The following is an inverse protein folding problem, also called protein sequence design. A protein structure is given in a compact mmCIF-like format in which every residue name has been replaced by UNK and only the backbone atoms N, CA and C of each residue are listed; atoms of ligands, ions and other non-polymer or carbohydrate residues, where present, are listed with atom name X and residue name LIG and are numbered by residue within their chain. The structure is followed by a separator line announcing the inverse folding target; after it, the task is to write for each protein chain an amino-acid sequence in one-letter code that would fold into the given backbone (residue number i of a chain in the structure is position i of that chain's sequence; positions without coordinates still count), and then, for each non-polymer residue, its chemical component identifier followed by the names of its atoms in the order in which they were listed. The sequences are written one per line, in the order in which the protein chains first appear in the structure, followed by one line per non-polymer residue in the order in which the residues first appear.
data_IF_656912721648
#
_entry.id   IF_656912721648
#
_cell.length_a   1.000
_cell.length_b   1.000
_cell.length_c   1.000
_cell.angle_alpha   90.00
_cell.angle_beta   90.00
_cell.angle_gamma   90.00
#
_symmetry.space_group_name_H-M   'P 1'
#
loop_
_entity.id
_entity.type
_entity.pdbx_description
1 polymer ?
#
# COMPACT_ATOMS: atom_id res chain seq x y z
N UNK A 1 -10.14 27.43 57.70
CA UNK A 1 -9.95 26.33 59.18
C UNK A 1 -9.47 24.88 58.07
N UNK A 2 -8.69 24.19 58.25
CA UNK A 2 -7.84 23.27 57.60
C UNK A 2 -7.87 22.61 56.04
N UNK A 3 -7.30 22.87 55.51
CA UNK A 3 -5.87 22.35 55.19
C UNK A 3 -6.08 20.63 55.28
N UNK A 4 -5.67 19.88 54.13
CA UNK A 4 -4.98 18.92 53.67
C UNK A 4 -4.17 19.40 52.57
N UNK A 5 -2.51 19.53 52.56
CA UNK A 5 -1.73 19.16 51.47
C UNK A 5 -1.61 18.01 51.07
N UNK A 6 -1.41 17.08 49.86
CA UNK A 6 -0.14 16.45 50.14
C UNK A 6 0.06 16.47 48.72
N UNK A 7 1.88 16.38 47.93
CA UNK A 7 2.46 17.00 47.41
C UNK A 7 3.45 15.39 47.31
N UNK A 8 3.56 14.67 45.85
CA UNK A 8 4.82 13.95 45.82
C UNK A 8 5.19 13.93 44.10
N UNK A 9 6.24 14.78 44.21
CA UNK A 9 7.15 14.53 43.04
C UNK A 9 8.45 13.90 43.21
N UNK A 10 8.79 13.09 42.45
CA UNK A 10 10.27 12.07 42.48
C UNK A 10 10.62 12.42 40.94
N UNK A 11 11.37 13.72 40.00
CA UNK A 11 12.46 13.87 39.30
C UNK A 11 13.70 13.15 39.92
N UNK A 12 14.26 12.46 38.88
CA UNK A 12 15.83 12.11 39.02
C UNK A 12 16.69 12.87 37.98
N UNK A 13 17.29 13.77 38.16
CA UNK A 13 18.02 14.71 37.99
C UNK A 13 19.72 13.84 38.60
N UNK A 14 20.59 13.30 37.68
CA UNK A 14 22.13 13.19 38.15
C UNK A 14 22.93 13.79 37.25
N UNK A 15 23.65 14.78 37.85
CA UNK A 15 24.91 15.29 36.68
C UNK A 15 25.91 15.72 37.71
N UNK A 16 27.20 15.84 37.31
CA UNK A 16 28.42 16.17 37.47
C UNK A 16 28.84 15.21 37.72
N UNK A 17 30.32 14.88 37.15
CA UNK A 17 31.68 14.93 37.19
C UNK A 17 32.75 14.42 36.09
N UNK A 18 33.27 15.53 36.18
CA UNK A 18 34.21 15.78 35.29
C UNK A 18 35.76 16.03 36.47
N UNK A 19 36.22 15.21 35.69
CA UNK A 19 38.05 14.89 35.88
C UNK A 19 38.38 13.67 35.03
N UNK A 20 39.99 13.80 34.77
CA UNK A 20 41.40 14.58 34.78
C UNK A 20 41.80 13.85 33.45
N UNK A 21 43.04 14.28 32.82
CA UNK A 21 43.86 14.06 32.25
C UNK A 21 44.67 12.36 32.62
N UNK A 22 44.84 11.83 31.23
CA UNK A 22 46.53 11.65 31.43
C UNK A 22 46.55 10.95 29.83
N UNK A 23 47.86 11.30 29.54
CA UNK A 23 48.23 10.95 28.36
C UNK A 23 49.12 10.02 28.73
N UNK A 24 48.95 8.53 27.64
CA UNK A 24 49.87 7.64 27.54
C UNK A 24 50.57 7.21 25.91
N UNK A 25 51.41 8.10 25.55
CA UNK A 25 52.59 7.44 24.30
C UNK A 25 53.11 6.02 24.89
N UNK A 26 52.81 5.92 23.19
CA UNK A 26 53.99 4.71 22.75
C UNK A 26 54.83 4.61 21.57
N UNK A 27 55.48 4.49 21.48
CA UNK A 27 56.47 4.29 20.55
C UNK A 27 56.57 3.77 19.45
N UNK A 28 56.78 4.40 17.72
CA UNK A 28 57.42 4.10 16.72
C UNK A 28 58.46 3.03 16.60
N UNK A 29 58.47 2.23 15.97
CA UNK A 29 59.97 0.77 15.94
C UNK A 29 59.53 0.72 13.97
N UNK A 30 59.90 1.34 13.24
CA UNK A 30 60.21 1.21 11.71
C UNK A 30 61.00 0.21 11.90
N UNK A 31 60.77 -1.09 10.75
CA UNK A 31 61.99 -2.09 10.30
C UNK A 31 61.45 -1.74 9.02
N UNK A 32 62.53 -1.58 8.33
CA UNK A 32 62.70 -1.38 7.09
C UNK A 32 62.89 -2.68 6.29
N UNK A 33 62.25 -3.27 5.34
CA UNK A 33 62.50 -4.67 4.72
C UNK A 33 62.59 -3.83 3.23
N UNK A 34 64.16 -4.06 2.93
CA UNK A 34 64.60 -3.93 1.37
C UNK A 34 63.72 -4.67 0.25
N UNK A 35 63.79 -4.10 -0.74
CA UNK A 35 62.78 -4.28 -1.95
C UNK A 35 63.88 -4.83 -2.63
N UNK A 36 63.89 -6.57 -3.04
CA UNK A 36 64.66 -6.60 -4.09
C UNK A 36 63.93 -7.38 -4.79
N UNK A 37 63.87 -6.34 -6.62
CA UNK A 37 63.47 -6.49 -7.35
C UNK A 37 64.22 -7.63 -8.60
N UNK A 38 62.86 -8.65 -8.43
CA UNK A 38 63.40 -9.52 -9.55
C UNK A 38 62.00 -9.31 -10.35
N UNK A 39 62.84 -8.47 -11.86
CA UNK A 39 61.83 -8.43 -13.26
C UNK A 39 62.00 -9.46 -13.75
N UNK A 40 60.55 -9.87 -13.60
CA UNK A 40 60.23 -11.07 -14.54
C UNK A 40 58.66 -10.25 -15.07
N UNK A 41 59.67 -10.17 -16.86
CA UNK A 41 58.89 -9.82 -17.72
C UNK A 41 57.48 -10.72 -18.20
N UNK A 42 56.27 -10.03 -17.47
CA UNK A 42 55.28 -10.68 -17.62
C UNK A 42 54.57 -10.60 -19.33
N UNK A 43 54.60 -11.53 -20.18
CA UNK A 43 53.96 -11.70 -21.52
C UNK A 43 52.48 -11.29 -21.60
N UNK A 44 52.06 -10.89 -22.64
CA UNK A 44 50.89 -10.01 -22.84
C UNK A 44 49.93 -11.26 -22.67
N UNK A 45 49.81 -12.47 -22.38
CA UNK A 45 49.14 -13.59 -22.49
C UNK A 45 48.88 -14.24 -21.36
N UNK A 46 49.47 -13.79 -20.27
CA UNK A 46 48.72 -14.09 -18.99
C UNK A 46 47.80 -13.26 -18.40
N UNK A 47 46.87 -12.37 -19.11
CA UNK A 47 45.80 -11.77 -18.18
C UNK A 47 44.50 -12.20 -18.33
N UNK A 48 44.16 -13.75 -18.60
CA UNK A 48 42.89 -14.00 -18.78
C UNK A 48 42.35 -15.10 -17.89
N UNK A 49 43.49 -15.12 -17.19
CA UNK A 49 42.70 -16.16 -15.68
C UNK A 49 42.70 -15.34 -14.40
N UNK A 50 41.34 -15.73 -14.33
CA UNK A 50 40.79 -15.20 -12.64
C UNK A 50 40.68 -14.03 -12.71
N UNK A 51 40.00 -13.50 -13.38
CA UNK A 51 39.16 -12.19 -12.43
C UNK A 51 37.89 -13.33 -11.87
N UNK A 52 37.79 -13.03 -10.52
CA UNK A 52 36.83 -14.02 -9.62
C UNK A 52 35.55 -13.18 -10.20
N UNK A 53 34.29 -13.55 -9.78
CA UNK A 53 32.93 -13.15 -10.49
C UNK A 53 33.09 -11.86 -9.12
N UNK A 54 33.04 -10.48 -9.37
CA UNK A 54 32.15 -9.92 -8.54
C UNK A 54 31.18 -10.30 -7.90
N UNK A 55 31.15 -10.75 -5.96
CA UNK A 55 30.18 -11.22 -5.34
C UNK A 55 28.69 -10.65 -6.30
N UNK A 56 27.89 -11.71 -6.71
CA UNK A 56 26.78 -11.34 -7.09
C UNK A 56 26.05 -10.93 -5.48
N UNK A 57 25.52 -9.71 -6.24
CA UNK A 57 24.52 -8.59 -5.13
C UNK A 57 23.64 -9.48 -4.82
N UNK A 58 23.72 -10.34 -3.77
CA UNK A 58 22.23 -11.04 -3.84
C UNK A 58 21.55 -9.42 -3.33
N UNK A 59 20.49 -9.66 -4.86
CA UNK A 59 19.82 -8.24 -4.41
C UNK A 59 18.39 -9.07 -3.44
N UNK A 60 18.40 -8.49 -1.83
CA UNK A 60 17.45 -8.44 -1.42
C UNK A 60 15.76 -8.37 -1.73
N UNK A 61 15.41 -9.10 -1.99
CA UNK A 61 14.03 -9.00 -2.71
C UNK A 61 12.85 -9.03 -1.41
N UNK A 62 12.16 -8.12 -1.86
CA UNK A 62 11.14 -8.05 -0.68
C UNK A 62 9.62 -8.05 -1.31
N UNK A 63 9.16 -9.57 -1.22
CA UNK A 63 7.73 -9.78 -1.79
C UNK A 63 6.69 -8.85 -0.90
N UNK A 64 5.66 -8.03 -1.73
CA UNK A 64 4.29 -7.87 -1.33
C UNK A 64 2.91 -7.89 -2.11
N UNK A 65 1.87 -8.67 -1.72
CA UNK A 65 0.71 -8.59 -2.55
C UNK A 65 -0.26 -7.66 -2.51
N UNK A 66 -0.95 -7.05 -3.17
CA UNK A 66 -1.71 -5.73 -3.46
C UNK A 66 -2.90 -6.76 -3.71
N UNK A 67 -4.22 -6.56 -2.99
CA UNK A 67 -5.38 -6.72 -3.39
C UNK A 67 -6.60 -6.15 -2.90
N UNK A 68 -7.46 -5.62 -4.10
CA UNK A 68 -8.27 -4.85 -4.23
C UNK A 68 -9.68 -5.65 -3.90
N UNK A 69 -10.70 -5.19 -3.10
CA UNK A 69 -12.12 -5.69 -2.26
C UNK A 69 -12.66 -6.43 -3.68
N UNK A 70 -13.46 -7.65 -3.79
CA UNK A 70 -14.43 -8.22 -4.26
C UNK A 70 -15.66 -7.00 -4.47
N UNK A 71 -16.33 -7.62 -5.45
CA UNK A 71 -17.88 -6.55 -5.80
C UNK A 71 -18.79 -6.43 -4.80
N UNK A 72 -18.68 -4.95 -4.46
CA UNK A 72 -19.98 -4.19 -3.41
C UNK A 72 -21.28 -4.08 -3.77
N UNK A 73 -22.38 -3.91 -2.94
CA UNK A 73 -23.84 -4.04 -3.59
C UNK A 73 -23.45 -2.57 -4.35
N UNK A 74 -22.75 -1.45 -4.09
CA UNK A 74 -23.16 -0.39 -4.56
C UNK A 74 -22.03 -0.22 -6.00
N UNK A 75 -21.46 -1.36 -6.15
CA UNK A 75 -20.77 -1.64 -7.35
C UNK A 75 -21.78 -2.19 -8.33
N UNK A 76 -22.37 -2.99 -7.52
CA UNK A 76 -23.05 -3.97 -8.59
C UNK A 76 -24.61 -2.80 -9.28
N UNK A 77 -24.99 -1.83 -7.81
CA UNK A 77 -26.07 -0.59 -8.08
C UNK A 77 -25.34 0.63 -9.08
N UNK A 78 -23.86 0.60 -9.28
CA UNK A 78 -23.29 1.40 -9.93
C UNK A 78 -23.40 3.43 -9.01
N UNK A 79 -23.23 3.46 -7.92
CA UNK A 79 -23.00 3.98 -7.06
C UNK A 79 -21.78 4.37 -6.38
N UNK A 80 -21.52 5.96 -7.06
CA UNK A 80 -20.42 6.17 -5.81
C UNK A 80 -20.34 6.05 -4.38
N UNK A 81 -19.21 5.38 -3.79
CA UNK A 81 -19.31 4.51 -2.74
C UNK A 81 -18.17 5.05 -1.55
N UNK A 82 -17.44 5.49 -1.74
CA UNK A 82 -16.16 6.44 -0.88
C UNK A 82 -15.86 5.82 0.01
N UNK A 83 -16.53 6.86 1.50
CA UNK A 83 -15.97 6.18 2.67
C UNK A 83 -17.88 5.21 3.29
N UNK A 84 -18.55 4.94 2.58
CA UNK A 84 -19.56 4.42 3.15
C UNK A 84 -19.42 3.06 2.95
N UNK A 85 -19.74 2.64 4.07
CA UNK A 85 -19.17 1.35 4.56
C UNK A 85 -20.63 -0.14 3.91
N UNK A 86 -20.73 -0.16 2.78
CA UNK A 86 -21.43 -1.02 2.12
C UNK A 86 -20.85 -2.48 1.89
N UNK A 87 -21.65 -3.32 2.19
CA UNK A 87 -21.07 -4.97 2.38
C UNK A 87 -20.24 -5.80 0.88
N UNK A 88 -20.27 -6.26 0.83
CA UNK A 88 -19.92 -7.45 -0.75
C UNK A 88 -20.90 -7.79 -0.76
N UNK A 89 -21.30 -8.01 -2.45
CA UNK A 89 -22.24 -9.10 -3.07
C UNK A 89 -21.81 -10.27 -2.52
N UNK A 90 -22.79 -11.60 -2.95
CA UNK A 90 -22.22 -13.32 -3.02
C UNK A 90 -21.15 -13.17 -3.91
N UNK A 91 -21.48 -12.26 -5.44
CA UNK A 91 -19.92 -12.27 -6.49
C UNK A 91 -18.77 -12.03 -5.72
N UNK A 92 -18.78 -10.76 -5.20
CA UNK A 92 -17.80 -10.30 -4.39
C UNK A 92 -17.18 -11.29 -3.32
N UNK A 93 -17.82 -11.96 -2.32
CA UNK A 93 -17.44 -13.34 -1.86
C UNK A 93 -16.53 -14.34 -2.67
N UNK A 94 -17.61 -14.45 -3.49
CA UNK A 94 -16.99 -15.70 -4.41
C UNK A 94 -15.48 -15.51 -4.96
N UNK A 95 -15.81 -13.67 -5.78
CA UNK A 95 -14.57 -13.38 -6.13
C UNK A 95 -13.20 -13.72 -5.26
N UNK A 96 -13.46 -13.00 -3.93
CA UNK A 96 -12.29 -13.14 -3.21
C UNK A 96 -11.88 -14.60 -2.62
N UNK A 97 -13.36 -15.73 -2.47
CA UNK A 97 -12.53 -16.99 -2.27
C UNK A 97 -11.80 -17.65 -3.57
N UNK A 98 -11.84 -17.08 -4.87
CA UNK A 98 -10.91 -17.45 -6.07
C UNK A 98 -9.57 -16.73 -5.76
N UNK A 99 -9.94 -15.35 -5.41
CA UNK A 99 -8.15 -15.33 -5.14
C UNK A 99 -7.47 -15.21 -3.73
N UNK A 100 -7.96 -16.57 -3.02
CA UNK A 100 -7.68 -17.25 -2.19
C UNK A 100 -7.17 -18.69 -2.41
N UNK A 101 -7.65 -18.88 -3.21
CA UNK A 101 -7.00 -20.26 -4.43
C UNK A 101 -6.03 -20.19 -4.60
N UNK A 102 -5.83 -19.21 -5.91
CA UNK A 102 -5.08 -18.97 -6.59
C UNK A 102 -3.74 -18.54 -5.29
N UNK A 103 -3.80 -17.44 -4.21
CA UNK A 103 -2.62 -17.60 -3.37
C UNK A 103 -2.30 -18.74 -2.99
N UNK A 104 -3.51 -19.91 -2.19
CA UNK A 104 -2.85 -21.17 -2.13
C UNK A 104 -2.44 -21.89 -3.24
N UNK A 105 -2.84 -21.91 -4.32
CA UNK A 105 -2.07 -23.05 -5.53
C UNK A 105 -0.28 -22.70 -5.72
N UNK A 106 -0.50 -20.91 -5.54
CA UNK A 106 1.52 -20.57 -5.46
C UNK A 106 2.08 -20.28 -4.02
N UNK A 107 1.22 -21.20 -3.43
CA UNK A 107 1.95 -21.20 -1.98
C UNK A 107 2.27 -19.87 -1.17
N UNK A 108 1.43 -18.69 -1.54
CA UNK A 108 1.98 -17.76 -0.49
C UNK A 108 1.49 -17.82 0.71
N UNK A 109 2.39 -17.29 1.68
CA UNK A 109 2.11 -17.00 2.95
C UNK A 109 2.50 -15.48 3.55
N UNK A 110 1.85 -15.27 4.75
CA UNK A 110 1.96 -13.80 4.73
C UNK A 110 2.00 -13.71 6.58
N UNK A 111 3.28 -12.39 6.69
CA UNK A 111 3.43 -12.39 8.45
C UNK A 111 2.84 -11.70 8.50
N UNK A 112 1.73 -10.19 8.15
CA UNK A 112 0.82 -9.37 8.12
C UNK A 112 0.49 -8.92 7.04
N UNK A 113 -0.92 -8.19 7.58
CA UNK A 113 -1.95 -7.98 6.42
C UNK A 113 -2.17 -6.71 7.29
N UNK A 114 -2.15 -5.67 5.63
CA UNK A 114 -2.96 -3.99 6.58
C UNK A 114 -4.10 -3.99 5.50
N UNK A 115 -4.93 -2.83 6.13
CA UNK A 115 -6.00 -3.10 5.67
C UNK A 115 -6.92 -1.66 6.01
N UNK A 116 -7.84 -1.70 4.98
CA UNK A 116 -8.86 -0.42 4.92
C UNK A 116 -9.49 -0.85 6.43
N UNK A 117 -10.02 0.25 6.82
CA UNK A 117 -11.32 -0.10 8.41
C UNK A 117 -12.93 -0.05 7.82
N UNK A 118 -12.86 -0.45 6.29
CA UNK A 118 -14.02 -0.09 5.36
C UNK A 118 -14.58 -1.63 5.51
N UNK A 119 -15.54 -2.21 5.55
CA UNK A 119 -16.13 -3.77 5.76
C UNK A 119 -16.25 -4.85 4.70
N UNK A 120 -16.00 -4.44 3.59
CA UNK A 120 -16.10 -4.86 2.10
C UNK A 120 -14.71 -5.43 1.81
N UNK A 121 -13.39 -4.69 2.25
CA UNK A 121 -11.65 -5.05 2.20
C UNK A 121 -11.99 -5.87 3.40
N UNK A 122 -12.41 -5.62 4.65
CA UNK A 122 -12.16 -6.30 5.57
C UNK A 122 -12.67 -7.82 5.63
N UNK A 123 -13.70 -7.89 4.94
CA UNK A 123 -14.71 -9.41 4.64
C UNK A 123 -13.70 -9.73 3.52
N UNK A 124 -13.17 -9.82 2.19
CA UNK A 124 -12.68 -9.55 1.33
C UNK A 124 -10.91 -10.13 1.69
N UNK A 125 -9.95 -9.87 2.74
CA UNK A 125 -9.24 -10.53 2.95
C UNK A 125 -9.12 -11.37 3.96
N UNK A 126 -10.33 -11.22 4.96
CA UNK A 126 -10.94 -12.24 6.34
C UNK A 126 -11.06 -13.86 5.42
N UNK A 127 -11.82 -13.55 4.09
CA UNK A 127 -12.44 -15.05 3.09
C UNK A 127 -10.52 -15.37 2.56
N UNK A 128 -9.93 -14.50 2.02
CA UNK A 128 -8.73 -14.88 1.48
C UNK A 128 -7.81 -15.45 2.60
N UNK A 129 -7.59 -14.73 3.61
CA UNK A 129 -7.05 -15.28 4.83
C UNK A 129 -7.15 -17.17 5.71
N UNK A 130 -9.00 -17.22 5.67
CA UNK A 130 -9.08 -18.36 5.78
C UNK A 130 -9.40 -19.33 4.60
N UNK A 131 -9.46 -19.05 3.42
CA UNK A 131 -8.61 -20.14 2.37
C UNK A 131 -7.29 -20.28 2.11
N UNK A 132 -6.69 -19.56 2.77
CA UNK A 132 -4.99 -19.72 3.22
C UNK A 132 -4.59 -20.71 4.87
N UNK A 133 -5.95 -20.85 5.12
CA UNK A 133 -5.24 -21.35 6.46
C UNK A 133 -4.58 -20.23 7.48
N UNK A 134 -4.71 -18.67 7.38
CA UNK A 134 -3.53 -17.99 8.10
C UNK A 134 -4.57 -17.05 8.61
N UNK A 135 -5.91 -17.27 9.25
CA UNK A 135 -6.28 -16.13 9.97
C UNK A 135 -6.08 -15.58 11.47
N UNK A 136 -4.89 -16.49 11.66
CA UNK A 136 -4.55 -15.96 13.18
C UNK A 136 -3.24 -14.95 12.63
N UNK A 137 -2.67 -14.29 11.11
CA UNK A 137 -2.36 -13.22 10.75
C UNK A 137 -2.46 -11.86 11.56
N UNK A 138 -1.68 -11.64 12.01
CA UNK A 138 -2.19 -10.24 12.55
C UNK A 138 -2.65 -9.11 11.51
N UNK A 139 -3.55 -8.30 11.74
CA UNK A 139 -4.08 -7.63 10.47
C UNK A 139 -3.90 -6.17 11.51
N UNK A 140 -4.02 -5.21 10.66
CA UNK A 140 -3.67 -4.16 11.00
C UNK A 140 -4.47 -2.95 10.20
N UNK A 141 -5.40 -2.30 10.96
CA UNK A 141 -6.34 -1.81 9.82
C UNK A 141 -5.94 0.24 10.21
N UNK A 142 -6.18 1.10 8.65
CA UNK A 142 -6.16 1.92 9.10
C UNK A 142 -6.93 2.85 8.29
N UNK A 143 -7.50 3.60 8.41
CA UNK A 143 -8.36 5.08 7.56
C UNK A 143 -7.19 5.68 6.64
N UNK A 144 -6.29 5.96 6.31
CA UNK A 144 -5.81 6.16 5.28
C UNK A 144 -5.48 5.29 4.29
N UNK A 145 -5.87 3.92 4.43
CA UNK A 145 -6.02 3.05 3.69
C UNK A 145 -7.75 2.70 2.83
N UNK A 146 -8.51 3.70 3.25
CA UNK A 146 -9.66 4.13 2.78
C UNK A 146 -9.35 4.13 1.35
N UNK A 147 -10.78 4.32 0.71
CA UNK A 147 -11.30 4.31 -0.63
C UNK A 147 -11.40 6.28 -0.58
N UNK A 148 -11.63 6.63 -2.12
CA UNK A 148 -11.55 8.07 -2.30
C UNK A 148 -12.96 8.68 -1.79
N UNK A 149 -12.63 9.87 -1.33
CA UNK A 149 -14.10 10.26 -0.74
C UNK A 149 -14.92 10.94 -1.73
N UNK A 150 -15.98 10.44 -2.44
CA UNK A 150 -16.38 11.16 -3.48
C UNK A 150 -17.56 12.56 -2.80
N UNK A 151 -17.27 12.57 -1.62
CA UNK A 151 -18.01 13.94 -1.19
C UNK A 151 -19.45 13.90 -1.58
N UNK A 152 -19.94 15.19 -2.07
CA UNK A 152 -21.67 14.95 -2.76
C UNK A 152 -21.67 14.00 -3.93
N UNK A 153 -21.35 13.32 -4.43
CA UNK A 153 -21.58 12.52 -5.47
C UNK A 153 -21.61 11.41 -4.51
N UNK A 154 -21.27 10.64 -3.32
CA UNK A 154 -21.63 9.63 -2.54
C UNK A 154 -23.14 9.06 -2.48
N UNK A 155 -23.66 7.97 -2.87
CA UNK A 155 -24.61 7.55 -3.14
C UNK A 155 -25.55 7.46 -3.99
N UNK A 156 -25.34 8.46 -5.07
CA UNK A 156 -25.81 8.62 -6.54
C UNK A 156 -25.10 8.12 -7.76
N UNK A 157 -26.12 7.41 -8.16
CA UNK A 157 -25.52 6.91 -9.44
C UNK A 157 -25.36 8.25 -10.17
N UNK A 158 -24.01 7.47 -11.83
CA UNK A 158 -23.90 8.53 -12.57
C UNK A 158 -25.12 9.34 -13.32
N UNK A 159 -25.98 8.79 -13.35
CA UNK A 159 -26.61 9.35 -14.02
C UNK A 159 -27.42 10.72 -12.84
N UNK A 160 -27.48 9.94 -11.76
CA UNK A 160 -28.26 11.44 -10.79
C UNK A 160 -26.68 12.36 -10.52
N UNK A 161 -25.72 12.03 -10.34
CA UNK A 161 -24.63 13.13 -10.58
C UNK A 161 -24.57 14.16 -11.39
N UNK A 162 -24.49 13.18 -12.54
CA UNK A 162 -24.71 14.18 -14.14
C UNK A 162 -25.69 15.39 -13.93
N UNK A 163 -27.10 14.88 -13.83
CA UNK A 163 -28.50 15.40 -13.45
C UNK A 163 -28.00 16.68 -11.96
N UNK A 164 -27.29 16.32 -11.34
CA UNK A 164 -27.37 17.30 -9.68
C UNK A 164 -26.63 18.03 -10.43
N UNK A 165 -25.32 17.75 -11.02
CA UNK A 165 -23.72 18.81 -10.68
C UNK A 165 -23.59 19.12 -11.82
N UNK A 166 -23.89 18.68 -13.27
CA UNK A 166 -23.64 18.84 -14.58
C UNK A 166 -22.79 17.92 -15.02
N UNK A 167 -22.81 17.49 -16.30
CA UNK A 167 -22.23 16.11 -17.19
C UNK A 167 -20.64 16.79 -17.25
N UNK A 168 -20.06 18.12 -17.21
CA UNK A 168 -19.14 18.68 -17.47
C UNK A 168 -18.44 18.31 -16.06
N UNK A 169 -18.81 18.59 -15.16
CA UNK A 169 -17.99 18.33 -13.79
C UNK A 169 -18.03 17.02 -13.39
N UNK A 170 -18.88 16.02 -13.52
CA UNK A 170 -18.82 14.88 -13.16
C UNK A 170 -17.51 13.71 -14.04
N UNK A 171 -17.72 14.55 -15.28
CA UNK A 171 -16.46 14.36 -16.65
C UNK A 171 -14.95 14.52 -15.89
N UNK A 172 -14.63 16.11 -15.30
CA UNK A 172 -13.78 16.63 -14.40
C UNK A 172 -13.02 15.96 -13.71
N UNK A 173 -14.05 15.70 -12.60
CA UNK A 173 -13.57 14.92 -11.23
C UNK A 173 -13.51 13.44 -11.18
N UNK A 174 -14.08 12.81 -12.92
CA UNK A 174 -13.57 11.47 -12.91
C UNK A 174 -11.87 11.38 -13.89
N UNK A 175 -11.68 12.42 -14.68
CA UNK A 175 -10.47 12.49 -15.27
C UNK A 175 -9.20 13.00 -14.52
N UNK A 176 -9.92 14.43 -13.51
CA UNK A 176 -8.82 15.13 -13.61
C UNK A 176 -7.95 14.05 -11.78
N UNK A 177 -6.46 14.33 -11.84
CA UNK A 177 -6.09 14.37 -10.79
C UNK A 177 -6.02 15.29 -9.55
N UNK A 178 -6.20 16.21 -9.70
CA UNK A 178 -6.32 17.55 -8.59
C UNK A 178 -7.66 18.24 -8.50
N UNK A 179 -8.61 17.35 -9.02
CA UNK A 179 -9.72 17.95 -9.14
C UNK A 179 -10.90 17.00 -8.21
N UNK A 180 -11.34 17.90 -6.78
CA UNK A 180 -12.35 16.70 -6.16
C UNK A 180 -13.67 17.39 -6.42
N UNK A 181 -15.04 16.08 -6.35
CA UNK A 181 -16.64 16.20 -6.17
C UNK A 181 -16.57 17.61 -5.11
N UNK A 182 -17.42 17.85 -4.95
CA UNK A 182 -18.07 18.87 -4.19
C UNK A 182 -17.92 18.39 -2.70
N UNK A 183 -17.60 19.05 -1.80
CA UNK A 183 -17.40 18.78 -0.45
C UNK A 183 -18.91 18.75 -0.05
N UNK A 184 -19.13 17.19 0.50
CA UNK A 184 -20.32 17.23 1.48
C UNK A 184 -20.40 17.98 2.42
N UNK A 185 -21.59 17.86 3.39
CA UNK A 185 -21.99 18.69 4.67
C UNK A 185 -21.19 17.48 5.44
N UNK A 186 -20.76 17.97 7.30
CA UNK A 186 -20.73 17.21 8.05
C UNK A 186 -22.28 16.70 8.51
N UNK A 187 -23.17 17.56 8.22
CA UNK A 187 -24.54 16.56 8.42
C UNK A 187 -24.90 15.79 7.72
N UNK A 188 -24.55 15.71 6.07
CA UNK A 188 -25.06 14.77 5.14
C UNK A 188 -25.14 13.61 5.77
N UNK A 189 -25.94 12.64 4.78
CA UNK A 189 -26.42 11.17 5.43
C UNK A 189 -24.81 10.35 5.28
N UNK A 190 -24.01 10.28 4.50
CA UNK A 190 -22.85 9.68 4.56
C UNK A 190 -21.73 10.36 5.01
N UNK A 191 -21.89 11.37 5.64
CA UNK A 191 -20.57 11.86 6.72
C UNK A 191 -20.38 10.99 8.00
N UNK A 192 -19.30 10.26 8.16
CA UNK A 192 -18.90 9.76 9.54
C UNK A 192 -18.77 10.45 10.56
N UNK A 193 -19.54 11.37 11.14
CA UNK A 193 -19.60 12.45 12.17
C UNK A 193 -19.44 11.49 13.39
N UNK A 194 -20.64 10.63 13.41
CA UNK A 194 -20.47 9.98 14.55
C UNK A 194 -20.42 8.25 14.54
N UNK A 195 -19.76 8.16 13.78
CA UNK A 195 -19.24 6.64 13.56
C UNK A 195 -17.25 6.33 14.56
N UNK A 196 -17.66 5.68 15.60
CA UNK A 196 -17.47 5.56 16.34
C UNK A 196 -15.04 4.48 15.68
N UNK A 197 -15.51 4.27 14.75
CA UNK A 197 -14.08 3.79 14.01
C UNK A 197 -13.01 5.33 14.01
N UNK A 198 -13.74 6.17 13.52
CA UNK A 198 -13.03 7.68 13.54
C UNK A 198 -12.92 8.75 14.69
N UNK A 199 -13.74 8.21 15.67
CA UNK A 199 -13.44 9.28 17.19
C UNK A 199 -12.05 9.34 17.00
N UNK A 200 -11.04 7.85 17.34
CA UNK A 200 -9.49 8.11 17.75
C UNK A 200 -8.88 8.84 16.76
N UNK A 201 -9.28 8.89 15.46
CA UNK A 201 -8.51 10.13 14.70
C UNK A 201 -9.48 10.96 14.84
N UNK A 202 -9.92 11.88 15.07
CA UNK A 202 -10.95 12.77 15.45
C UNK A 202 -10.17 13.14 16.84
N UNK A 203 -10.30 12.29 17.68
CA UNK A 203 -8.88 12.45 18.79
C UNK A 203 -8.24 12.99 18.99
N UNK A 204 -7.35 12.15 18.05
CA UNK A 204 -5.81 12.56 18.00
C UNK A 204 -5.24 13.64 16.89
N UNK A 205 -5.92 13.69 15.76
CA UNK A 205 -5.16 14.38 14.77
C UNK A 205 -6.40 15.41 14.53
N UNK A 206 -7.73 15.61 14.36
CA UNK A 206 -8.18 16.31 14.40
C UNK A 206 -9.60 16.18 13.11
N UNK A 207 -11.20 16.73 13.52
CA UNK A 207 -11.61 16.67 12.51
C UNK A 207 -11.43 16.99 11.21
N UNK A 208 -10.59 17.49 10.68
CA UNK A 208 -9.96 17.65 9.01
C UNK A 208 -9.35 16.37 8.82
N UNK A 209 -8.81 14.93 9.67
CA UNK A 209 -8.79 14.40 9.16
C UNK A 209 -9.65 13.39 8.33
N UNK A 210 -10.95 13.32 8.93
CA UNK A 210 -11.92 13.13 7.77
C UNK A 210 -12.12 14.07 6.70
N UNK A 211 -12.04 13.55 5.39
CA UNK A 211 -12.33 13.91 4.71
C UNK A 211 -13.94 14.79 4.55
N UNK A 212 -14.24 15.33 3.85
CA UNK A 212 -15.64 15.55 2.95
C UNK A 212 -15.57 15.85 1.16
N UNK A 213 -14.63 15.46 0.74
CA UNK A 213 -14.53 15.01 -0.73
C UNK A 213 -12.73 15.04 -0.97
N UNK A 214 -12.49 14.14 -1.63
CA UNK A 214 -11.06 13.74 -2.25
C UNK A 214 -10.94 13.86 -3.58
N UNK A 215 -10.08 14.56 -3.90
CA UNK A 215 -9.12 14.44 -5.36
C UNK A 215 -8.37 13.09 -5.31
N UNK A 216 -7.67 12.26 -6.53
CA UNK A 216 -6.76 11.21 -6.66
C UNK A 216 -5.58 11.90 -5.72
N UNK A 217 -5.30 13.46 -5.64
CA UNK A 217 -3.87 13.73 -5.10
C UNK A 217 -3.73 13.32 -3.96
N UNK A 218 -5.03 14.13 -3.37
CA UNK A 218 -5.51 13.71 -1.84
C UNK A 218 -5.30 12.42 -1.29
N UNK A 219 -6.26 11.47 -2.18
CA UNK A 219 -5.17 10.13 -2.07
C UNK A 219 -4.34 9.56 -1.96
N UNK A 220 -3.42 10.16 -3.04
CA UNK A 220 -2.41 10.05 -2.83
C UNK A 220 -1.05 10.29 -2.04
N UNK A 221 -1.71 11.52 -1.59
CA UNK A 221 -0.77 12.23 -0.50
C UNK A 221 -0.96 11.10 1.41
N UNK A 222 -2.72 10.63 1.35
CA UNK A 222 -2.71 10.12 2.58
C UNK A 222 -1.99 9.03 2.66
N UNK A 223 -2.21 8.11 1.08
CA UNK A 223 -1.78 6.69 1.60
C UNK A 223 -0.17 6.45 1.08
N UNK A 224 -0.09 7.25 0.30
CA UNK A 224 1.93 7.24 0.34
C UNK A 224 2.47 7.43 1.06
N UNK A 225 2.12 8.49 2.07
CA UNK A 225 2.22 8.81 3.41
C UNK A 225 2.07 7.68 4.75
N UNK A 226 1.14 6.63 4.55
CA UNK A 226 1.20 5.29 5.07
C UNK A 226 1.89 4.35 4.58
N UNK A 227 2.07 4.83 3.18
CA UNK A 227 3.38 3.38 2.36
C UNK A 227 4.69 4.02 3.69
N UNK A 228 5.03 4.59 3.47
CA UNK A 228 6.57 5.28 3.54
C UNK A 228 6.70 5.31 4.98
N UNK A 229 5.95 5.46 5.89
CA UNK A 229 5.66 5.50 7.25
C UNK A 229 5.30 4.32 8.39
N UNK A 230 4.69 3.41 7.65
CA UNK A 230 4.24 2.07 8.33
C UNK A 230 4.20 0.55 7.31
N UNK A 231 4.10 0.87 5.96
CA UNK A 231 4.06 -0.64 5.17
C UNK A 231 5.44 -0.71 4.68
N UNK A 232 6.14 0.59 4.38
CA UNK A 232 7.55 0.25 3.36
C UNK A 232 8.44 -0.07 4.80
N UNK A 233 8.88 0.32 6.07
CA UNK A 233 9.60 -0.34 6.68
C UNK A 233 9.57 -1.93 6.96
N UNK A 234 8.29 -2.46 6.96
CA UNK A 234 8.06 -3.73 7.37
C UNK A 234 8.23 -4.60 6.06
N UNK A 235 8.45 -4.19 4.97
CA UNK A 235 8.84 -5.47 4.04
C UNK A 235 10.18 -4.94 3.92
N UNK A 236 10.86 -3.49 4.31
CA UNK A 236 12.19 -3.82 4.19
C UNK A 236 12.63 -4.98 4.89
N UNK A 237 11.87 -5.13 6.32
CA UNK A 237 12.17 -5.74 7.19
C UNK A 237 12.07 -7.59 7.23
N UNK A 238 12.03 -7.74 5.65
CA UNK A 238 11.74 -9.02 5.72
C UNK A 238 10.18 -9.48 5.16
N UNK A 239 9.41 -8.67 5.80
CA UNK A 239 8.40 -9.46 6.47
C UNK A 239 7.23 -9.67 4.38
N UNK A 240 6.79 -10.75 4.84
CA UNK A 240 5.86 -11.25 3.81
C UNK A 240 4.54 -10.11 3.86
N UNK A 241 4.11 -9.28 3.41
CA UNK A 241 2.95 -7.93 3.25
C UNK A 241 1.80 -8.38 1.95
N UNK A 242 0.34 -8.27 3.00
CA UNK A 242 -0.86 -8.22 2.06
C UNK A 242 -1.00 -6.96 2.34
N UNK A 243 -1.54 -6.05 1.33
CA UNK A 243 -2.15 -4.60 1.75
C UNK A 243 -3.72 -5.19 0.82
N UNK A 244 -4.64 -4.80 1.47
CA UNK A 244 -5.88 -5.28 1.13
C UNK A 244 -6.68 -4.08 1.01
N UNK A 245 -7.30 -3.73 -0.36
CA UNK A 245 -7.94 -2.13 -0.02
C UNK A 245 -8.96 -2.31 -1.35
N UNK A 246 -8.93 -0.71 -1.77
CA UNK A 246 -9.94 -0.42 -3.03
C UNK A 246 -9.48 0.25 -4.08
N UNK A 247 -9.89 0.57 -5.07
CA UNK A 247 -9.47 1.18 -6.00
C UNK A 247 -8.23 1.72 -6.52
N UNK A 248 -8.96 3.33 -5.91
CA UNK A 248 -8.11 4.62 -5.93
C UNK A 248 -6.77 4.24 -5.21
N UNK A 249 -6.73 3.65 -3.92
CA UNK A 249 -6.22 3.32 -2.85
C UNK A 249 -5.17 3.00 -3.67
N UNK A 250 -4.90 1.88 -4.30
CA UNK A 250 -4.14 0.95 -4.67
C UNK A 250 -3.53 1.19 -5.79
N UNK A 251 -4.62 2.32 -6.90
CA UNK A 251 -3.96 2.82 -7.88
C UNK A 251 -2.67 4.15 -7.47
N UNK A 252 -2.36 4.71 -6.34
CA UNK A 252 -1.84 5.81 -5.53
C UNK A 252 -0.67 5.01 -5.31
N UNK A 253 -0.52 3.76 -4.64
CA UNK A 253 0.61 2.60 -4.34
C UNK A 253 1.11 1.82 -5.35
N UNK A 254 0.58 1.72 -6.35
CA UNK A 254 1.29 1.35 -8.00
C UNK A 254 1.62 2.63 -8.54
N UNK A 255 1.04 3.85 -8.65
CA UNK A 255 1.90 4.84 -9.09
C UNK A 255 2.83 4.98 -8.47
N UNK A 256 2.88 5.19 -6.84
CA UNK A 256 4.41 5.87 -6.19
C UNK A 256 5.31 4.54 -6.81
N UNK A 257 5.04 3.36 -6.78
CA UNK A 257 6.24 2.15 -7.02
C UNK A 257 6.53 2.41 -8.37
N UNK A 258 6.03 2.24 -8.98
CA UNK A 258 6.18 2.08 -10.83
C UNK A 258 6.89 3.75 -11.53
N UNK A 259 6.64 5.24 -10.30
CA UNK A 259 6.69 5.94 -10.96
C UNK A 259 5.98 6.79 -11.98
N UNK A 260 4.51 6.09 -12.21
CA UNK A 260 3.80 6.55 -13.12
C UNK A 260 3.40 8.52 -13.09
N UNK A 261 3.35 9.06 -14.33
CA UNK A 261 3.18 10.10 -13.87
C UNK A 261 1.20 10.43 -13.48
N UNK A 262 1.24 12.27 -12.46
CA UNK A 262 0.14 12.44 -12.33
C UNK A 262 -0.92 12.06 -13.02
N UNK A 263 -0.95 12.49 -14.38
CA UNK A 263 -1.94 12.62 -15.61
C UNK A 263 -2.14 11.25 -16.23
N UNK A 264 -1.59 9.76 -15.80
CA UNK A 264 -1.64 8.68 -16.15
C UNK A 264 -2.62 8.10 -15.14
N UNK A 265 -2.27 8.20 -14.19
CA UNK A 265 -3.45 7.23 -12.64
C UNK A 265 -4.59 6.97 -13.11
N UNK A 266 -4.96 8.03 -14.05
CA UNK A 266 -6.77 8.39 -13.52
C UNK A 266 -7.20 6.81 -14.55
N UNK A 267 -6.68 6.83 -15.55
CA UNK A 267 -6.76 5.73 -16.90
C UNK A 267 -6.14 4.45 -16.16
N UNK A 268 -5.30 4.37 -15.11
CA UNK A 268 -4.99 3.06 -15.15
C UNK A 268 -6.43 2.11 -14.39
N UNK A 269 -6.32 1.04 -14.27
CA UNK A 269 -7.27 0.05 -14.08
C UNK A 269 -6.97 -1.24 -12.86
N UNK A 270 -7.21 -1.18 -11.57
CA UNK A 270 -6.96 -2.46 -10.70
C UNK A 270 -8.16 -3.18 -10.51
N UNK A 271 -8.13 -4.97 -10.94
CA UNK A 271 -9.05 -5.48 -10.96
C UNK A 271 -9.18 -5.99 -9.81
N UNK A 272 -10.46 -6.38 -9.58
CA UNK A 272 -11.36 -6.87 -8.38
C UNK A 272 -10.47 -7.94 -8.06
N UNK A 273 -10.55 -8.66 -6.71
CA UNK A 273 -10.11 -9.86 -6.16
C UNK A 273 -8.68 -9.99 -6.91
N UNK A 274 -8.31 -9.69 -7.60
CA UNK A 274 -6.73 -10.24 -8.56
C UNK A 274 -5.86 -9.76 -7.47
N UNK A 275 -5.15 -10.79 -6.88
CA UNK A 275 -3.88 -10.63 -6.07
C UNK A 275 -2.75 -9.85 -7.14
N UNK A 276 -2.03 -9.14 -7.13
CA UNK A 276 -0.44 -8.11 -7.85
C UNK A 276 0.41 -8.57 -6.88
N UNK A 277 1.10 -8.92 -6.53
CA UNK A 277 2.51 -8.89 -6.65
C UNK A 277 3.78 -8.25 -7.15
N UNK A 278 4.33 -8.06 -6.14
CA UNK A 278 5.67 -6.80 -6.38
C UNK A 278 6.75 -7.33 -5.61
N UNK A 279 7.76 -7.72 -6.59
CA UNK A 279 9.45 -8.04 -5.78
C UNK A 279 9.78 -6.63 -5.89
N UNK A 280 10.02 -6.41 -4.71
CA UNK A 280 10.65 -4.88 -4.24
C UNK A 280 12.56 -5.00 -3.86
N UNK A 281 13.52 -4.51 -4.91
CA UNK A 281 14.66 -4.14 -3.91
C UNK A 281 15.00 -3.39 -2.91
N UNK A 282 15.75 -3.75 -2.55
CA UNK A 282 16.56 -3.05 -1.02
C UNK A 282 16.10 -1.42 -0.97
N UNK A 283 15.84 -0.81 -2.07
CA UNK A 283 15.58 0.53 -2.37
C UNK A 283 14.00 0.68 -2.31
N UNK A 284 13.56 -0.26 -2.23
CA UNK A 284 11.96 -0.54 -2.18
C UNK A 284 11.08 -0.30 -3.94
N UNK A 285 12.20 0.03 -4.60
CA UNK A 285 11.62 0.18 -5.93
C UNK A 285 11.30 -1.37 -6.79
N UNK A 286 10.16 -1.76 -7.51
CA UNK A 286 10.12 -2.79 -8.46
C UNK A 286 10.91 -3.20 -9.35
N UNK A 287 11.50 -4.74 -9.11
CA UNK A 287 13.07 -5.45 -9.45
C UNK A 287 12.29 -5.53 -10.69
N UNK A 288 10.73 -5.61 -11.25
CA UNK A 288 10.33 -5.72 -12.24
C UNK A 288 8.94 -5.37 -12.53
N UNK A 289 9.21 -4.86 -13.87
CA UNK A 289 7.63 -3.54 -14.31
C UNK A 289 6.52 -4.96 -14.30
N UNK A 290 5.76 -4.71 -13.27
CA UNK A 290 4.17 -5.32 -13.29
C UNK A 290 3.06 -5.37 -14.45
N UNK A 291 3.33 -6.01 -15.62
CA UNK A 291 2.64 -6.34 -16.93
C UNK A 291 3.83 -6.79 -18.03
N UNK A 292 2.78 -8.15 -18.30
CA UNK A 292 1.60 -8.74 -17.97
C UNK A 292 2.24 -10.27 -17.04
N UNK A 293 2.89 -10.21 -16.54
CA UNK A 293 3.66 -11.55 -15.82
C UNK A 293 3.06 -11.78 -14.53
N UNK A 294 2.71 -10.24 -13.78
CA UNK A 294 2.14 -9.94 -12.16
C UNK A 294 0.97 -10.15 -11.77
N UNK A 295 -0.03 -10.42 -12.84
CA UNK A 295 -1.16 -10.31 -12.71
C UNK A 295 -1.49 -12.55 -12.65
N UNK A 296 -1.51 -13.11 -11.76
CA UNK A 296 -2.30 -14.49 -11.81
C UNK A 296 -3.26 -14.80 -12.36
N UNK A 297 -3.71 -13.69 -14.01
CA UNK A 297 -4.89 -13.81 -14.31
C UNK A 297 -5.57 -14.65 -15.50
N UNK A 298 -4.25 -15.28 -16.04
CA UNK A 298 -3.68 -16.01 -17.29
C UNK A 298 -4.79 -17.33 -16.88
N UNK A 299 -3.91 -18.26 -15.94
CA UNK A 299 -4.73 -19.25 -15.34
C UNK A 299 -6.15 -19.93 -14.80
N UNK A 300 -6.23 -18.17 -14.41
CA UNK A 300 -7.20 -18.74 -13.23
C UNK A 300 -8.93 -18.59 -13.78
N UNK A 301 -8.95 -17.86 -14.82
CA UNK A 301 -10.20 -17.59 -15.62
C UNK A 301 -10.81 -18.81 -16.80
N UNK A 302 -9.63 -20.02 -16.85
CA UNK A 302 -10.04 -20.78 -17.77
C UNK A 302 -10.38 -22.21 -16.98
N UNK A 303 -11.50 -21.59 -16.10
CA UNK A 303 -12.12 -23.13 -15.59
C UNK A 303 -13.46 -22.83 -16.10
N UNK A 304 -13.61 -22.75 -17.18
CA UNK A 304 -14.93 -23.01 -18.55
C UNK A 304 -14.05 -23.48 -19.60
N UNK A 305 -14.00 -24.66 -20.16
CA UNK A 305 -13.49 -24.59 -21.52
C UNK A 305 -14.21 -23.51 -22.72
N UNK A 306 -13.54 -22.70 -23.31
CA UNK A 306 -13.99 -21.95 -24.27
C UNK A 306 -12.43 -21.48 -24.99
N UNK A 307 -12.12 -21.78 -26.36
CA UNK A 307 -10.79 -21.18 -26.69
C UNK A 307 -10.94 -19.44 -26.54
N UNK A 308 -9.82 -18.78 -26.46
CA UNK A 308 -9.31 -17.09 -26.50
C UNK A 308 -9.87 -16.71 -27.88
N UNK A 309 -10.87 -16.14 -27.33
CA UNK A 309 -10.90 -14.80 -27.86
C UNK A 309 -11.25 -13.71 -26.95
N UNK A 310 -10.48 -12.34 -27.12
CA UNK A 310 -10.65 -11.23 -26.56
C UNK A 310 -12.09 -10.57 -27.05
N UNK A 311 -13.05 -10.88 -25.78
CA UNK A 311 -14.03 -9.94 -26.00
C UNK A 311 -13.93 -8.98 -25.18
N UNK A 312 -13.61 -7.95 -26.07
CA UNK A 312 -14.02 -6.54 -25.70
C UNK A 312 -15.52 -6.59 -25.50
N UNK A 313 -16.16 -6.28 -24.01
CA UNK A 313 -17.36 -6.29 -23.89
C UNK A 313 -17.95 -6.46 -22.83
N UNK A 314 -17.55 -6.26 -21.73
CA UNK A 314 -18.43 -5.82 -20.46
C UNK A 314 -18.67 -4.38 -19.97
N UNK A 315 -19.51 -3.78 -20.68
CA UNK A 315 -19.72 -2.24 -20.13
C UNK A 315 -19.83 -2.50 -18.49
N UNK A 316 -18.49 -2.51 -17.90
CA UNK A 316 -18.44 -1.67 -16.92
C UNK A 316 -18.59 -0.17 -16.77
N UNK A 317 -19.93 0.59 -16.85
CA UNK A 317 -19.45 1.38 -16.42
C UNK A 317 -18.83 2.11 -15.73
N UNK A 318 -17.72 3.12 -15.86
CA UNK A 318 -17.11 3.47 -14.61
C UNK A 318 -17.96 4.22 -14.34
N UNK A 319 -17.96 3.53 -12.71
CA UNK A 319 -18.18 4.14 -11.31
C UNK A 319 -16.56 4.94 -11.34
N UNK A 320 -16.41 6.57 -11.93
CA UNK A 320 -15.29 6.61 -12.09
C UNK A 320 -14.78 6.82 -10.49
#
# INVERSE_FOLDING_TARGET
MCSVTCALTLGWTTTIALMGTDAFVLPALLQQRTLATTSRMVTQADRDHHRLPAPEETTTSHRVVFLRHGESTWNRDDRHIGWTDVPLTEKGEHEALLAGRALRKEGFEFDVVFASVLKRVLKTEHIVMDELDQLWVPEIKDYRLNERHYGDCIGKTKPEAEEAFGKENVALWASSYDVAPHPMSTDGLYYPKDDRRYQHVVDEVGACAIPRTECMKDVSRRVVGYWEEEIAPVVRSGKRVLVAGHANMLKTLLQHLDGIPDDAIVAMKVPRATPIVYDLGADMKPLRSPLPDTLLSAELLSVHGAPARMAAADGEVNAF
#
